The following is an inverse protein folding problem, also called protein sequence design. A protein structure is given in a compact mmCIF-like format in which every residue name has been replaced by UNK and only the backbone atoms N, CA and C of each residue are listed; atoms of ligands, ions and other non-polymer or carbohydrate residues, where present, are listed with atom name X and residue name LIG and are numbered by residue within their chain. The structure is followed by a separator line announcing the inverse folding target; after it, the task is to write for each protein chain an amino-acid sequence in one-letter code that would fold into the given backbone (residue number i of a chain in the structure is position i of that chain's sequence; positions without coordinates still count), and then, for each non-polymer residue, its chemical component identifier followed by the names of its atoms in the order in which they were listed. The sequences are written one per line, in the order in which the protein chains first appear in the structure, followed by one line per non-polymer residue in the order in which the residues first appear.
data_IF_830264122801
#
_entry.id   IF_830264122801
#
_cell.length_a   1.000
_cell.length_b   1.000
_cell.length_c   1.000
_cell.angle_alpha   90.00
_cell.angle_beta   90.00
_cell.angle_gamma   90.00
#
_symmetry.space_group_name_H-M   'P 1'
#
loop_
_entity.id
_entity.type
_entity.pdbx_description
1 polymer ?
#
# COMPACT_ATOMS: atom_id res chain seq x y z
N UNK A 1 -25.47 11.27 20.53
CA UNK A 1 -26.10 10.95 19.19
C UNK A 1 -25.75 8.85 19.94
N UNK A 2 -24.19 9.32 19.61
CA UNK A 2 -23.51 7.32 20.25
C UNK A 2 -24.58 6.83 21.86
N UNK A 3 -24.95 7.15 22.55
CA UNK A 3 -25.55 7.01 23.75
C UNK A 3 -26.87 6.42 23.09
N UNK A 4 -27.24 7.31 22.09
CA UNK A 4 -28.62 7.13 22.15
C UNK A 4 -29.04 6.12 21.31
N UNK A 5 -28.10 5.80 20.59
CA UNK A 5 -27.98 4.99 19.59
C UNK A 5 -27.93 3.59 20.20
N UNK A 6 -26.74 3.72 21.26
CA UNK A 6 -26.97 2.28 21.99
C UNK A 6 -27.77 2.28 22.70
N UNK A 7 -29.15 3.02 23.51
CA UNK A 7 -29.91 2.63 24.39
C UNK A 7 -31.17 2.31 23.07
N UNK A 8 -31.33 3.07 22.02
CA UNK A 8 -32.24 2.11 20.87
C UNK A 8 -32.11 1.25 20.33
N UNK A 9 -30.63 0.32 20.31
CA UNK A 9 -30.42 -0.82 19.68
C UNK A 9 -30.84 -1.77 21.46
N UNK A 10 -30.52 -1.72 22.65
CA UNK A 10 -30.87 -1.89 24.05
C UNK A 10 -32.36 -2.30 24.00
N UNK A 11 -33.03 -1.15 23.50
CA UNK A 11 -34.38 -1.44 23.72
C UNK A 11 -35.12 -2.51 22.62
N UNK A 12 -34.26 -3.05 21.89
CA UNK A 12 -34.77 -4.18 20.67
C UNK A 12 -34.87 -3.36 19.02
N UNK A 13 -34.67 -2.38 19.53
CA UNK A 13 -34.57 -1.34 17.82
C UNK A 13 -33.82 -1.81 17.13
N UNK A 14 -34.10 -2.23 15.89
CA UNK A 14 -33.16 -2.70 14.68
C UNK A 14 -32.63 -1.19 14.13
N UNK A 15 -31.20 -1.27 14.07
CA UNK A 15 -31.12 -0.10 12.83
C UNK A 15 -30.97 -0.54 11.05
N UNK A 16 -32.54 -0.73 10.93
CA UNK A 16 -33.18 -0.55 9.93
C UNK A 16 -33.15 0.75 8.95
N UNK A 17 -33.25 0.80 7.46
CA UNK A 17 -32.73 1.81 6.63
C UNK A 17 -32.83 3.01 6.81
N UNK A 18 -34.23 3.20 7.37
CA UNK A 18 -34.96 4.81 7.99
C UNK A 18 -34.11 5.06 9.45
N UNK A 19 -33.24 3.94 10.00
CA UNK A 19 -32.49 4.61 11.41
C UNK A 19 -30.89 4.53 11.10
N UNK A 20 -30.77 4.04 9.86
CA UNK A 20 -29.23 3.90 9.27
C UNK A 20 -29.27 5.48 8.17
N UNK A 21 -30.63 5.74 7.89
CA UNK A 21 -30.52 7.32 7.26
C UNK A 21 -30.62 8.40 8.24
N UNK A 22 -31.57 8.50 9.11
CA UNK A 22 -31.62 9.52 10.38
C UNK A 22 -30.38 9.62 10.91
N UNK A 23 -29.30 8.62 11.26
CA UNK A 23 -27.83 8.50 11.86
C UNK A 23 -26.72 8.98 10.64
N UNK A 24 -27.51 8.88 9.76
CA UNK A 24 -26.52 9.29 8.29
C UNK A 24 -25.03 8.30 8.98
N UNK A 25 -23.95 8.56 7.46
CA UNK A 25 -23.38 7.95 8.04
C UNK A 25 -22.01 7.91 8.63
N UNK A 26 -22.39 9.69 9.29
CA UNK A 26 -21.30 9.81 10.28
C UNK A 26 -21.45 9.11 11.59
N UNK A 27 -22.50 9.05 12.23
CA UNK A 27 -23.37 7.96 13.35
C UNK A 27 -22.77 6.59 12.85
N UNK A 28 -23.04 6.54 11.95
CA UNK A 28 -22.55 4.91 11.19
C UNK A 28 -20.86 4.38 11.87
N UNK A 29 -20.31 5.46 11.55
CA UNK A 29 -18.45 5.49 11.75
C UNK A 29 -18.47 5.09 13.37
N UNK A 30 -19.21 6.04 13.69
CA UNK A 30 -18.78 5.15 15.40
C UNK A 30 -19.33 4.45 16.01
N UNK A 31 -19.93 3.53 15.70
CA UNK A 31 -20.74 2.35 16.16
C UNK A 31 -19.43 1.17 16.51
N UNK A 32 -19.71 1.01 17.19
CA UNK A 32 -18.80 -0.47 17.48
C UNK A 32 -19.25 -1.90 16.48
N UNK A 33 -18.24 -3.00 16.61
CA UNK A 33 -17.72 -3.69 15.78
C UNK A 33 -19.67 -4.71 15.97
N UNK A 34 -19.65 -4.72 17.04
CA UNK A 34 -21.01 -5.70 17.39
C UNK A 34 -22.27 -5.02 17.08
N UNK A 35 -22.62 -3.55 17.21
CA UNK A 35 -23.52 -3.00 16.62
C UNK A 35 -23.49 -2.64 15.11
N UNK A 36 -22.30 -2.41 14.06
CA UNK A 36 -22.46 -2.67 12.99
C UNK A 36 -22.80 -4.54 12.63
N UNK A 37 -22.42 -5.33 12.99
CA UNK A 37 -22.39 -7.05 12.90
C UNK A 37 -24.12 -7.17 13.07
N UNK A 38 -24.82 -5.90 13.73
CA UNK A 38 -26.00 -6.31 14.38
C UNK A 38 -27.08 -5.52 13.22
N UNK A 39 -26.51 -5.03 12.03
CA UNK A 39 -27.39 -4.47 11.17
C UNK A 39 -27.57 -5.46 10.27
N UNK A 40 -28.89 -5.72 9.91
CA UNK A 40 -29.34 -6.86 8.73
C UNK A 40 -29.19 -6.13 7.75
N UNK A 41 -28.51 -7.54 6.52
CA UNK A 41 -28.06 -7.00 5.17
C UNK A 41 -29.03 -6.11 4.59
N UNK A 42 -30.56 -6.51 4.21
CA UNK A 42 -31.81 -5.87 3.19
C UNK A 42 -31.59 -4.48 3.75
N UNK A 43 -31.24 -3.84 5.33
CA UNK A 43 -31.45 -2.64 5.35
C UNK A 43 -30.37 -1.64 4.63
N UNK A 44 -29.58 -1.94 4.27
CA UNK A 44 -28.54 -0.82 3.57
C UNK A 44 -29.03 -1.54 1.91
N UNK A 45 -29.82 -1.99 1.53
CA UNK A 45 -30.28 -1.66 0.07
C UNK A 45 -31.20 -0.57 -0.04
N UNK A 46 -31.85 0.16 0.86
CA UNK A 46 -32.35 1.45 1.10
C UNK A 46 -31.72 2.37 1.76
N UNK A 47 -30.80 2.42 2.49
CA UNK A 47 -29.83 2.80 3.11
C UNK A 47 -28.32 4.10 2.49
N UNK A 48 -28.67 5.21 2.32
CA UNK A 48 -27.89 5.83 1.64
C UNK A 48 -26.64 6.47 2.52
N UNK A 49 -25.64 5.19 2.64
CA UNK A 49 -23.96 5.50 3.29
C UNK A 49 -23.24 6.00 2.19
N UNK A 50 -21.97 6.98 2.94
CA UNK A 50 -21.04 6.50 2.11
C UNK A 50 -19.69 6.71 3.49
N UNK A 51 -19.39 5.00 3.73
CA UNK A 51 -18.55 5.21 4.80
C UNK A 51 -16.93 5.15 4.15
N UNK A 52 -17.40 5.82 3.14
CA UNK A 52 -15.48 6.41 2.67
C UNK A 52 -14.43 6.83 4.03
N UNK A 53 -15.02 8.46 4.79
CA UNK A 53 -14.39 8.05 6.25
C UNK A 53 -14.29 7.49 7.28
N UNK A 54 -14.82 6.55 7.13
CA UNK A 54 -14.74 5.44 8.46
C UNK A 54 -13.41 4.53 8.51
N UNK A 55 -13.34 4.41 9.92
CA UNK A 55 -12.58 3.14 9.91
C UNK A 55 -12.51 2.33 9.23
N UNK A 56 -11.52 1.70 8.77
CA UNK A 56 -11.18 0.66 7.86
C UNK A 56 -11.55 -0.83 8.39
N UNK A 57 -11.72 -1.45 9.95
CA UNK A 57 -12.93 -1.93 10.13
C UNK A 57 -14.28 -1.79 10.23
N UNK A 58 -14.87 -1.00 10.12
CA UNK A 58 -15.98 -0.18 9.86
C UNK A 58 -16.63 -0.61 8.47
N UNK A 59 -15.54 0.22 7.28
CA UNK A 59 -15.42 -0.56 6.10
C UNK A 59 -15.68 -1.74 6.03
N UNK A 60 -14.79 -2.66 6.10
CA UNK A 60 -14.93 -3.87 6.37
C UNK A 60 -16.24 -4.50 6.69
N UNK A 61 -16.97 -4.29 7.98
CA UNK A 61 -17.66 -4.80 8.04
C UNK A 61 -18.86 -4.59 7.09
N UNK A 62 -19.16 -3.14 7.05
CA UNK A 62 -20.20 -2.75 5.79
C UNK A 62 -19.85 -3.12 4.69
N UNK A 63 -18.76 -3.37 4.30
CA UNK A 63 -18.95 -4.41 2.63
C UNK A 63 -19.44 -5.82 3.11
N UNK A 64 -18.76 -6.44 4.15
CA UNK A 64 -19.32 -7.88 3.79
C UNK A 64 -21.16 -7.92 3.92
N UNK A 65 -21.45 -6.59 4.58
CA UNK A 65 -23.08 -6.78 5.22
C UNK A 65 -23.60 -5.87 3.58
N UNK A 66 -23.21 -4.97 2.86
CA UNK A 66 -22.93 -4.62 1.38
C UNK A 66 -23.50 -6.29 0.49
N UNK A 67 -22.32 -6.81 0.37
CA UNK A 67 -22.12 -7.67 -0.19
C UNK A 67 -23.89 -8.90 -0.09
N UNK A 68 -23.66 -9.63 0.96
CA UNK A 68 -24.68 -10.08 1.45
C UNK A 68 -25.91 -9.80 0.99
N UNK A 69 -26.37 -8.52 1.41
CA UNK A 69 -27.48 -7.33 0.74
C UNK A 69 -27.41 -7.96 -0.69
N UNK A 70 -26.56 -7.26 -1.24
CA UNK A 70 -27.15 -7.42 -3.09
C UNK A 70 -26.50 -8.65 -3.78
N UNK A 71 -26.76 -9.98 -2.77
CA UNK A 71 -25.94 -11.11 -3.26
C UNK A 71 -26.82 -11.45 -4.60
N UNK A 72 -28.17 -11.39 -4.43
CA UNK A 72 -29.03 -11.82 -5.85
C UNK A 72 -28.94 -10.99 -6.99
N UNK A 73 -28.17 -9.57 -6.80
CA UNK A 73 -27.90 -9.09 -7.98
C UNK A 73 -26.66 -9.77 -8.52
N UNK A 74 -25.61 -10.82 -7.92
CA UNK A 74 -24.29 -10.79 -8.11
C UNK A 74 -23.72 -11.57 -9.76
N UNK A 75 -25.04 -11.34 -10.55
CA UNK A 75 -24.37 -11.85 -11.96
C UNK A 75 -24.94 -11.06 -12.50
N UNK A 76 -25.22 -9.77 -12.33
CA UNK A 76 -25.96 -8.61 -12.74
C UNK A 76 -24.52 -7.68 -13.36
N UNK A 77 -25.11 -6.90 -14.27
CA UNK A 77 -23.96 -5.67 -14.36
C UNK A 77 -24.28 -4.66 -13.40
N UNK A 78 -25.59 -4.12 -12.93
CA UNK A 78 -25.74 -3.30 -12.16
C UNK A 78 -25.14 -3.82 -10.32
N UNK A 79 -23.91 -4.99 -10.31
CA UNK A 79 -23.89 -5.40 -8.71
C UNK A 79 -22.76 -4.28 -8.47
N UNK A 80 -21.49 -4.24 -9.69
CA UNK A 80 -20.56 -3.30 -9.34
C UNK A 80 -21.55 -1.85 -8.95
N UNK A 81 -22.29 -1.36 -9.21
CA UNK A 81 -22.76 0.19 -8.78
C UNK A 81 -23.64 0.01 -7.44
N UNK A 82 -23.97 -1.20 -6.99
CA UNK A 82 -24.71 -1.55 -5.97
C UNK A 82 -23.65 -1.77 -4.46
N UNK A 83 -22.18 -2.19 -4.79
CA UNK A 83 -21.51 -2.00 -4.42
C UNK A 83 -20.35 -0.88 -3.67
N UNK A 84 -20.58 -0.11 -4.79
CA UNK A 84 -19.81 0.37 -4.96
C UNK A 84 -18.65 1.58 -3.92
N UNK A 85 -20.15 2.07 -2.91
CA UNK A 85 -19.48 2.86 -1.80
C UNK A 85 -18.96 1.95 -0.73
N UNK A 86 -19.09 0.93 -1.03
CA UNK A 86 -18.62 0.18 0.18
C UNK A 86 -16.87 -0.45 0.00
N UNK A 87 -16.92 -0.26 -1.48
CA UNK A 87 -15.49 -1.24 -2.00
C UNK A 87 -14.25 -1.11 -0.95
N UNK A 88 -14.30 0.30 -0.13
CA UNK A 88 -13.40 0.64 0.37
C UNK A 88 -12.69 -0.36 1.41
N UNK A 89 -13.94 -1.48 1.77
CA UNK A 89 -13.58 -2.73 2.81
C UNK A 89 -13.52 -3.80 1.75
N UNK A 90 -13.45 -4.06 0.74
CA UNK A 90 -13.66 -4.94 -0.01
C UNK A 90 -12.29 -6.17 -0.30
N UNK A 91 -12.26 -7.73 0.10
CA UNK A 91 -11.22 -8.43 0.24
C UNK A 91 -10.55 -8.39 -1.23
N UNK A 92 -9.24 -8.83 -1.33
CA UNK A 92 -8.78 -9.02 -2.48
C UNK A 92 -9.60 -10.06 -3.68
N UNK A 93 -9.69 -11.18 -2.72
CA UNK A 93 -10.80 -12.34 -4.21
C UNK A 93 -12.26 -11.92 -4.12
N UNK A 94 -12.53 -10.74 -4.06
CA UNK A 94 -13.37 -9.97 -4.17
C UNK A 94 -13.72 -8.91 -5.60
N UNK A 95 -12.17 -8.32 -5.30
CA UNK A 95 -11.36 -7.37 -6.04
C UNK A 95 -11.33 -8.38 -7.41
N UNK A 96 -10.94 -9.50 -7.09
CA UNK A 96 -10.23 -10.54 -8.31
C UNK A 96 -11.35 -10.50 -9.30
N UNK A 97 -12.45 -11.01 -8.54
CA UNK A 97 -13.95 -11.65 -8.81
C UNK A 97 -14.22 -9.94 -9.98
N UNK A 98 -14.28 -9.02 -9.25
CA UNK A 98 -15.22 -7.62 -10.11
C UNK A 98 -14.15 -7.65 -11.25
N UNK A 99 -12.80 -7.99 -11.06
CA UNK A 99 -11.71 -7.65 -12.48
C UNK A 99 -12.15 -8.69 -13.36
N UNK A 100 -12.51 -9.98 -12.99
CA UNK A 100 -13.17 -10.42 -14.48
C UNK A 100 -13.90 -10.26 -15.19
N UNK A 101 -15.14 -9.21 -14.60
CA UNK A 101 -16.15 -9.05 -15.26
C UNK A 101 -16.37 -7.17 -15.52
N UNK A 102 -14.30 -6.74 -15.71
CA UNK A 102 -14.59 -5.76 -16.72
C UNK A 102 -15.20 -4.28 -16.25
N UNK A 103 -15.35 -4.05 -14.85
CA UNK A 103 -16.20 -3.13 -13.76
C UNK A 103 -15.56 -1.57 -14.49
N UNK A 104 -14.71 -1.39 -15.28
CA UNK A 104 -14.56 0.28 -15.56
C UNK A 104 -14.31 1.06 -14.02
N UNK A 105 -13.83 0.64 -12.88
CA UNK A 105 -13.48 1.15 -11.66
C UNK A 105 -12.84 2.26 -12.04
N UNK A 106 -13.67 3.82 -11.90
CA UNK A 106 -12.80 4.53 -11.12
C UNK A 106 -11.88 4.99 -10.47
N UNK A 107 -10.39 5.49 -10.47
CA UNK A 107 -9.08 5.60 -10.20
C UNK A 107 -9.54 6.13 -8.83
N UNK A 108 -10.14 6.78 -8.67
CA UNK A 108 -10.40 7.37 -7.65
C UNK A 108 -10.80 6.34 -6.32
N UNK A 109 -11.50 5.49 -6.91
CA UNK A 109 -12.69 4.68 -6.37
C UNK A 109 -10.83 2.92 -6.05
N UNK A 110 -10.43 3.43 -6.99
CA UNK A 110 -9.06 2.51 -7.00
C UNK A 110 -7.98 2.80 -5.64
N UNK A 111 -7.89 3.93 -5.65
CA UNK A 111 -6.77 4.57 -4.54
C UNK A 111 -7.42 4.93 -3.28
N UNK A 112 -8.78 4.34 -2.75
CA UNK A 112 -9.57 4.24 -1.44
C UNK A 112 -9.63 2.74 -1.02
N UNK A 113 -9.32 1.66 -2.09
CA UNK A 113 -9.61 0.21 -1.81
C UNK A 113 -8.70 0.09 -1.06
N UNK A 114 -9.12 -0.75 0.08
CA UNK A 114 -8.43 -0.68 1.79
C UNK A 114 -6.57 -1.88 1.22
N UNK A 115 -5.89 -1.28 1.53
CA UNK A 115 -4.57 -1.38 0.89
C UNK A 115 -4.20 -2.48 1.25
N UNK A 116 -4.37 -3.83 2.40
CA UNK A 116 -3.42 -4.77 2.09
C UNK A 116 -4.25 -5.53 0.99
N UNK A 117 -5.93 -5.21 0.07
CA UNK A 117 -6.09 -6.33 -0.72
C UNK A 117 -5.68 -5.56 -1.99
N UNK A 118 -5.53 -3.54 -2.44
CA UNK A 118 -4.78 -3.57 -3.33
C UNK A 118 -3.18 -3.71 -3.47
N UNK A 119 -2.63 -4.09 -2.51
CA UNK A 119 -1.37 -4.51 -2.80
C UNK A 119 -0.83 -5.77 -3.29
N UNK A 120 -2.01 -7.24 -3.17
CA UNK A 120 -1.90 -8.16 -3.91
C UNK A 120 -2.16 -8.31 -4.99
N UNK A 121 -3.21 -7.03 -5.76
CA UNK A 121 -3.20 -7.10 -7.15
C UNK A 121 -2.43 -7.37 -8.12
N UNK A 122 -2.27 -7.92 -9.07
CA UNK A 122 -1.77 -7.79 -10.21
C UNK A 122 -1.82 -7.11 -11.57
N UNK A 123 -1.12 -6.67 -12.56
CA UNK A 123 -0.91 -5.58 -13.19
C UNK A 123 -2.27 -6.15 -14.04
N UNK A 124 -2.71 -7.48 -14.24
CA UNK A 124 -3.81 -7.99 -15.32
C UNK A 124 -5.16 -7.69 -14.94
N UNK A 125 -5.23 -7.73 -13.52
CA UNK A 125 -5.84 -7.63 -12.62
C UNK A 125 -6.50 -5.95 -12.31
N UNK A 126 -5.91 -5.06 -11.98
CA UNK A 126 -5.88 -4.17 -12.52
C UNK A 126 -6.03 -3.58 -13.56
N UNK A 127 -5.77 -4.25 -14.75
CA UNK A 127 -6.16 -3.48 -15.96
C UNK A 127 -7.83 -4.17 -15.96
N UNK A 128 -8.45 -5.48 -15.44
CA UNK A 128 -10.24 -5.82 -15.48
C UNK A 128 -10.71 -4.56 -14.78
N UNK A 129 -10.28 -4.16 -13.33
CA UNK A 129 -10.65 -3.43 -12.84
C UNK A 129 -11.12 -1.99 -13.11
N UNK A 130 -10.16 -1.14 -14.06
CA UNK A 130 -10.25 -0.65 -14.27
C UNK A 130 -10.91 0.03 -15.95
N UNK A 131 -10.13 -0.99 -16.47
CA UNK A 131 -11.74 -1.29 -17.83
C UNK A 131 -10.88 0.25 -18.53
N UNK A 132 -11.79 0.74 -19.04
CA UNK A 132 -11.41 1.90 -19.71
C UNK A 132 -10.88 3.26 -19.09
N UNK A 133 -11.19 3.39 -17.68
CA UNK A 133 -10.67 4.09 -16.83
C UNK A 133 -8.48 3.91 -16.41
N UNK A 134 -8.21 2.81 -17.33
CA UNK A 134 -6.99 2.27 -16.79
C UNK A 134 -5.37 3.29 -17.26
N UNK A 135 -6.09 4.30 -18.45
CA UNK A 135 -4.90 5.25 -18.91
C UNK A 135 -5.10 6.24 -17.51
N UNK A 136 -6.07 6.66 -16.94
CA UNK A 136 -5.82 7.37 -15.97
C UNK A 136 -5.06 7.16 -14.74
N UNK A 137 -4.62 5.81 -14.68
CA UNK A 137 -3.58 5.22 -13.74
C UNK A 137 -2.18 6.18 -13.78
N UNK A 138 -1.93 6.24 -14.91
CA UNK A 138 -0.58 6.92 -15.19
C UNK A 138 -0.18 7.96 -14.04
N UNK A 139 -1.37 8.84 -14.28
CA UNK A 139 -1.44 10.59 -13.27
C UNK A 139 -0.96 10.30 -12.00
N UNK A 140 -1.52 8.62 -11.94
CA UNK A 140 -1.33 8.56 -10.14
C UNK A 140 0.11 7.91 -9.55
N UNK A 141 0.99 7.18 -10.68
CA UNK A 141 2.05 6.57 -10.91
C UNK A 141 2.82 7.12 -9.29
N UNK A 142 3.19 8.16 -9.42
CA UNK A 142 4.05 8.93 -8.19
C UNK A 142 3.40 8.79 -6.69
N UNK A 143 2.09 8.74 -6.90
CA UNK A 143 0.92 8.90 -5.82
C UNK A 143 1.00 7.51 -4.84
N UNK A 144 0.75 7.46 -3.73
CA UNK A 144 0.12 6.86 -2.65
C UNK A 144 -1.63 6.23 -3.09
N UNK A 145 -1.71 5.06 -3.09
CA UNK A 145 -0.68 4.22 -2.70
C UNK A 145 -0.24 3.45 -4.54
N UNK A 146 -0.36 3.82 -5.24
CA UNK A 146 -0.21 3.25 -6.81
C UNK A 146 1.23 3.45 -6.92
N UNK A 147 1.96 4.51 -6.51
CA UNK A 147 3.16 3.95 -6.62
C UNK A 147 3.76 3.05 -5.81
N UNK A 148 3.21 2.69 -4.38
CA UNK A 148 3.30 1.16 -4.04
C UNK A 148 3.65 0.07 -4.07
N UNK A 149 2.00 0.32 -4.92
CA UNK A 149 1.76 -0.47 -5.83
C UNK A 149 2.53 -1.32 -6.99
N UNK A 150 2.61 -0.18 -7.74
CA UNK A 150 3.99 -0.31 -9.02
C UNK A 150 5.03 -1.21 -8.40
N UNK A 151 6.06 -0.65 -7.19
CA UNK A 151 7.12 -1.33 -6.89
C UNK A 151 7.02 -2.75 -6.74
N UNK A 152 5.93 -3.66 -6.26
CA UNK A 152 6.02 -4.09 -6.39
C UNK A 152 5.81 -5.26 -7.23
N UNK A 153 5.71 -4.50 -8.23
CA UNK A 153 5.53 -5.51 -10.19
C UNK A 153 6.43 -5.88 -10.70
N UNK A 154 6.83 -6.38 -11.63
CA UNK A 154 7.97 -6.52 -12.80
C UNK A 154 7.81 -5.59 -13.83
N UNK A 155 8.08 -5.11 -14.26
CA UNK A 155 8.18 -4.08 -15.01
C UNK A 155 7.74 -4.72 -16.30
N UNK A 156 8.40 -5.89 -17.00
CA UNK A 156 7.53 -6.84 -17.96
C UNK A 156 6.10 -6.68 -17.76
N UNK A 157 5.56 -7.04 -16.58
CA UNK A 157 4.04 -7.25 -16.44
C UNK A 157 3.63 -5.64 -16.51
N UNK A 158 4.05 -4.05 -16.35
CA UNK A 158 3.33 -2.86 -16.20
C UNK A 158 3.57 -2.75 -17.57
N UNK A 159 4.79 -2.90 -18.19
CA UNK A 159 4.72 -2.96 -19.92
C UNK A 159 3.57 -3.72 -20.55
N UNK A 160 3.17 -4.96 -20.03
CA UNK A 160 1.96 -4.76 -20.58
C UNK A 160 0.89 -4.09 -20.92
N UNK A 161 0.48 -3.52 -19.46
CA UNK A 161 -0.72 -3.10 -19.45
C UNK A 161 -0.46 -0.93 -20.84
N UNK A 162 0.29 -0.76 -21.59
CA UNK A 162 0.67 -0.17 -21.97
C UNK A 162 -0.02 1.27 -21.93
N UNK A 163 0.29 1.89 -20.76
CA UNK A 163 0.32 2.97 -20.64
C UNK A 163 1.43 3.72 -20.00
N UNK A 164 2.29 3.45 -19.90
CA UNK A 164 3.62 4.29 -19.38
C UNK A 164 4.02 3.95 -18.37
N UNK A 165 3.85 2.90 -17.16
CA UNK A 165 3.96 3.14 -15.84
C UNK A 165 5.42 2.75 -15.88
N UNK A 166 6.04 3.09 -14.72
CA UNK A 166 7.75 2.87 -14.39
C UNK A 166 8.06 2.87 -13.52
N UNK A 167 9.16 2.12 -12.70
CA UNK A 167 9.20 1.89 -11.52
C UNK A 167 8.94 0.91 -10.82
N UNK A 168 8.59 -0.32 -11.29
CA UNK A 168 8.29 -1.61 -11.68
C UNK A 168 10.14 -2.59 -11.14
N UNK A 169 9.73 -3.69 -10.51
CA UNK A 169 11.06 -4.78 -10.18
C UNK A 169 11.88 -4.91 -11.78
N UNK A 170 13.23 -4.49 -11.83
CA UNK A 170 13.70 -5.07 -12.84
C UNK A 170 13.88 -6.70 -12.49
N UNK A 171 13.85 -7.44 -13.65
CA UNK A 171 13.51 -8.33 -14.32
C UNK A 171 15.28 -8.91 -14.80
N UNK A 172 16.13 -9.58 -13.76
CA UNK A 172 17.39 -9.96 -14.22
C UNK A 172 18.07 -10.48 -12.69
N UNK A 173 18.97 -11.87 -12.98
CA UNK A 173 20.12 -11.84 -12.30
C UNK A 173 21.24 -10.78 -12.32
N UNK A 174 21.75 -10.32 -11.29
CA UNK A 174 23.39 -9.88 -11.48
C UNK A 174 24.00 -10.85 -11.86
N UNK A 175 24.16 -10.51 -13.60
CA UNK A 175 25.89 -11.41 -13.75
C UNK A 175 27.07 -10.54 -13.54
N UNK A 176 27.11 -10.93 -11.95
CA UNK A 176 28.34 -10.86 -11.76
C UNK A 176 29.20 -11.50 -12.56
N UNK A 177 29.48 -10.91 -14.10
CA UNK A 177 30.32 -11.51 -14.70
C UNK A 177 31.80 -11.11 -13.74
N UNK A 178 32.21 -11.69 -12.95
CA UNK A 178 33.62 -11.49 -12.29
C UNK A 178 34.61 -11.83 -13.49
N UNK A 179 34.50 -10.53 -14.47
CA UNK A 179 35.86 -10.58 -15.12
C UNK A 179 36.54 -10.69 -13.87
N UNK A 180 37.75 -11.50 -13.97
CA UNK A 180 38.94 -11.85 -12.94
C UNK A 180 39.84 -11.00 -13.86
N UNK A 181 39.59 -9.98 -13.81
CA UNK A 181 40.48 -9.14 -14.17
C UNK A 181 42.35 -9.75 -12.91
N UNK A 182 42.92 -9.94 -13.91
CA UNK A 182 43.99 -10.48 -13.16
C UNK A 182 44.66 -9.58 -12.51
N UNK A 183 44.17 -9.15 -10.84
CA UNK A 183 45.19 -8.67 -10.35
C UNK A 183 46.56 -9.05 -10.35
N UNK A 184 47.83 -8.30 -10.56
CA UNK A 184 48.78 -8.77 -10.77
C UNK A 184 49.11 -9.45 -9.06
N UNK A 185 50.10 -10.49 -9.41
CA UNK A 185 49.87 -11.00 -8.30
C UNK A 185 51.06 -10.04 -7.44
N UNK A 186 50.48 -10.18 -5.86
CA UNK A 186 51.25 -8.83 -4.97
C UNK A 186 52.69 -9.83 -5.10
N UNK A 187 53.30 -9.27 -5.64
CA UNK A 187 54.84 -10.03 -5.46
C UNK A 187 54.98 -10.27 -3.71
N UNK A 188 55.39 -11.40 -3.42
CA UNK A 188 56.17 -11.48 -1.60
C UNK A 188 57.89 -11.33 -1.37
N UNK A 189 57.81 -9.58 -1.46
CA UNK A 189 58.80 -10.09 -1.03
C UNK A 189 59.13 -10.55 0.14
N UNK A 190 60.43 -11.10 0.17
CA UNK A 190 60.95 -11.44 1.72
C UNK A 190 61.49 -10.50 2.77
N UNK A 191 60.87 -11.15 4.24
CA UNK A 191 61.52 -9.94 5.50
C UNK A 191 62.90 -10.30 5.42
N UNK A 192 63.73 -9.26 5.32
CA UNK A 192 65.11 -9.26 5.56
C UNK A 192 65.13 -8.49 6.91
N UNK A 193 65.82 -8.84 7.59
CA UNK A 193 66.43 -8.11 8.78
C UNK A 193 66.87 -7.05 8.78
N UNK A 194 66.34 -6.26 9.47
CA UNK A 194 67.40 -4.87 9.57
C UNK A 194 67.78 -4.67 11.03
N UNK A 195 68.90 -4.86 11.42
CA UNK A 195 69.82 -4.39 12.42
C UNK A 195 69.52 -3.12 13.01
N UNK A 196 69.61 -2.70 13.91
CA UNK A 196 69.35 -1.84 15.02
C UNK A 196 70.41 -0.58 14.73
N UNK A 197 69.99 0.58 14.29
CA UNK A 197 70.20 2.06 14.59
C UNK A 197 69.27 2.72 15.39
N UNK A 198 69.02 3.05 16.67
CA UNK A 198 68.64 3.61 17.71
C UNK A 198 70.10 4.61 17.59
N UNK A 199 69.63 5.74 17.97
CA UNK A 199 71.10 6.81 18.09
C UNK A 199 70.92 7.69 16.37
N UNK A 200 69.98 8.35 16.72
CA UNK A 200 70.78 10.06 16.37
C UNK A 200 70.03 10.75 16.79
N UNK A 201 68.43 10.86 16.91
CA UNK A 201 66.92 11.97 16.65
C UNK A 201 67.11 12.25 18.21
N UNK A 202 67.73 12.34 19.52
CA UNK A 202 67.22 13.57 20.91
C UNK A 202 67.84 14.84 20.57
N UNK A 203 69.40 14.83 19.58
CA UNK A 203 69.83 15.69 19.79
C UNK A 203 69.67 17.45 19.00
N UNK A 204 69.23 17.24 17.68
CA UNK A 204 68.33 18.20 17.33
C UNK A 204 67.57 19.18 17.45
N UNK A 205 66.51 19.24 18.70
CA UNK A 205 65.41 19.11 19.36
C UNK A 205 65.74 20.43 20.87
N UNK A 206 66.96 20.46 21.03
CA UNK A 206 67.44 21.39 22.51
C UNK A 206 68.12 22.30 21.69
N UNK A 207 68.76 22.64 20.63
CA UNK A 207 69.73 23.84 20.16
C UNK A 207 68.07 24.50 19.50
N UNK A 208 66.97 24.74 19.45
CA UNK A 208 65.96 26.00 19.07
C UNK A 208 65.28 26.37 19.85
N UNK A 209 65.29 25.66 21.37
CA UNK A 209 64.99 26.95 22.62
C UNK A 209 65.83 27.59 23.18
N UNK A 210 67.04 27.84 23.04
CA UNK A 210 68.01 28.60 23.70
C UNK A 210 68.48 30.16 22.60
N UNK A 211 67.93 30.19 21.81
CA UNK A 211 68.17 31.32 20.09
C UNK A 211 66.64 32.13 20.55
N UNK A 212 65.98 31.85 21.59
CA UNK A 212 64.46 32.69 21.28
C UNK A 212 65.07 33.15 22.99
N UNK A 213 65.39 33.46 23.62
CA UNK A 213 65.83 34.34 24.52
C UNK A 213 66.87 35.26 25.12
N UNK A 214 67.21 35.69 23.72
CA UNK A 214 68.24 36.70 23.72
C UNK A 214 68.09 37.30 22.42
N UNK A 215 66.90 37.84 21.98
CA UNK A 215 66.48 39.05 21.06
C UNK A 215 65.17 39.70 21.28
#
# INVERSE_FOLDING_TARGET
ASVAIKRYMELGNALNATALDAIGTRYVCLLNATQLKAIDPPSLKLASLDPSACSQETKNILYQKAKAAFSDQHRLPAYYELILPYLGGAPAADLQTLSRDNVNMNVSTFVTLRRDSLMTLNPSEVRGLLGLNLPELAKWQYRAPVREWIRLQKQSELDKLQIGLTGGTQEGYININIVTSRFPAMSSAPLGSVAMAVHLLPALLLSLLMMSILS
#
